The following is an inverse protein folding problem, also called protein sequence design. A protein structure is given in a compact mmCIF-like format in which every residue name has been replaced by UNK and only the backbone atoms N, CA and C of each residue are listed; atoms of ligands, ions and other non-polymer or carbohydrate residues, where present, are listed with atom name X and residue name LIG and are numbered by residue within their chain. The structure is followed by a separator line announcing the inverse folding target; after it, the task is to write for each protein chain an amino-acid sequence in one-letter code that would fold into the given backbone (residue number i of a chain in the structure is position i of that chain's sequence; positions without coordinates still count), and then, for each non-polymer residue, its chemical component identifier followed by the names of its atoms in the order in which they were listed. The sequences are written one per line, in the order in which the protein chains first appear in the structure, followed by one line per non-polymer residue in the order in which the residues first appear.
data_IF_346641834946
#
_entry.id   IF_346641834946
#
_cell.length_a   1.000
_cell.length_b   1.000
_cell.length_c   1.000
_cell.angle_alpha   90.00
_cell.angle_beta   90.00
_cell.angle_gamma   90.00
#
_symmetry.space_group_name_H-M   'P 1'
#
loop_
_entity.id
_entity.type
_entity.pdbx_description
1 polymer ?
#
# COMPACT_ATOMS: atom_id res chain seq x y z
N UNK A 1 -13.01 7.40 1.81
CA UNK A 1 -12.98 6.57 0.59
C UNK A 1 -13.60 5.43 1.34
N UNK A 2 -14.88 4.60 0.42
CA UNK A 2 -14.51 3.02 1.17
C UNK A 2 -13.84 2.67 0.91
N UNK A 3 -13.79 1.50 1.90
CA UNK A 3 -12.38 0.84 2.63
C UNK A 3 -11.90 -0.59 1.06
N UNK A 4 -13.17 -1.06 0.73
CA UNK A 4 -12.69 -1.61 -0.64
C UNK A 4 -12.13 -0.87 -1.64
N UNK A 5 -12.12 0.69 -1.74
CA UNK A 5 -11.47 1.20 -2.81
C UNK A 5 -10.31 1.76 -2.41
N UNK A 6 -9.73 1.60 -1.68
CA UNK A 6 -8.11 1.71 -0.60
C UNK A 6 -7.34 0.37 -1.02
N UNK A 7 -8.13 -0.83 -0.48
CA UNK A 7 -8.10 -2.37 -1.04
C UNK A 7 -7.56 -2.32 -2.40
N UNK A 8 -8.31 -1.81 -3.27
CA UNK A 8 -8.24 -1.94 -4.82
C UNK A 8 -7.22 -1.10 -5.58
N UNK A 9 -6.73 0.35 -4.82
CA UNK A 9 -6.32 1.05 -5.22
C UNK A 9 -4.37 0.57 -4.94
N UNK A 10 -4.40 0.13 -3.33
CA UNK A 10 -3.44 -0.45 -3.12
C UNK A 10 -2.38 -1.88 -3.87
N UNK A 11 -3.36 -2.18 -4.22
CA UNK A 11 -3.31 -3.55 -5.34
C UNK A 11 -2.48 -3.19 -7.11
N UNK A 12 -3.64 -2.32 -7.34
CA UNK A 12 -3.16 -1.49 -8.64
C UNK A 12 -2.14 -0.33 -8.55
N UNK A 13 -1.44 -0.27 -7.17
CA UNK A 13 -0.34 0.51 -6.76
C UNK A 13 0.96 -0.24 -6.38
N UNK A 14 0.93 -1.87 -6.37
CA UNK A 14 1.53 -2.30 -5.59
C UNK A 14 2.23 -2.98 -7.36
N UNK A 15 1.41 -3.60 -7.99
CA UNK A 15 1.16 -4.26 -9.02
C UNK A 15 1.79 -2.94 -10.67
N UNK A 16 1.86 -1.89 -10.60
CA UNK A 16 2.16 -0.59 -10.83
C UNK A 16 3.25 -1.02 -10.84
N UNK A 17 3.51 -0.41 -9.34
CA UNK A 17 5.46 -0.47 -9.14
C UNK A 17 6.35 -1.96 -9.71
N UNK A 18 5.69 -3.16 -9.41
CA UNK A 18 6.54 -4.30 -9.71
C UNK A 18 6.80 -4.37 -11.95
N UNK A 19 5.23 -3.92 -11.93
CA UNK A 19 5.52 -3.35 -13.39
C UNK A 19 6.66 -2.51 -14.46
N UNK A 20 6.47 -1.32 -13.33
CA UNK A 20 7.46 -0.32 -13.89
C UNK A 20 8.97 -0.81 -13.57
N UNK A 21 8.99 -1.52 -12.09
CA UNK A 21 10.45 -1.92 -12.01
C UNK A 21 10.82 -2.91 -12.69
N UNK A 22 10.21 -3.83 -13.29
CA UNK A 22 10.11 -4.83 -14.51
C UNK A 22 10.69 -3.98 -15.26
N UNK A 23 10.22 -3.03 -16.43
CA UNK A 23 10.92 -1.89 -17.51
C UNK A 23 12.24 -1.20 -17.32
N UNK A 24 12.33 -1.02 -15.91
CA UNK A 24 13.57 -0.05 -15.49
C UNK A 24 14.79 -0.87 -15.38
N UNK A 25 14.81 -2.09 -14.33
CA UNK A 25 15.62 -3.18 -14.31
C UNK A 25 16.17 -4.60 -15.05
N UNK A 26 14.60 -4.46 -15.84
CA UNK A 26 14.65 -5.71 -17.14
C UNK A 26 15.01 -6.88 -15.44
N UNK A 27 14.02 -7.03 -14.79
CA UNK A 27 14.13 -8.04 -13.73
C UNK A 27 12.63 -7.53 -13.01
N UNK A 28 11.93 -8.88 -12.49
CA UNK A 28 10.92 -8.39 -11.61
C UNK A 28 11.11 -8.67 -10.52
N UNK A 29 10.18 -7.70 -10.02
CA UNK A 29 10.10 -7.72 -8.41
C UNK A 29 10.37 -8.99 -7.50
N UNK A 30 9.46 -10.15 -8.01
CA UNK A 30 10.11 -10.75 -7.18
C UNK A 30 10.92 -11.59 -7.26
N UNK A 31 11.77 -11.72 -8.58
CA UNK A 31 13.14 -12.26 -8.55
C UNK A 31 14.05 -11.32 -7.94
N UNK A 32 13.79 -9.84 -7.50
CA UNK A 32 15.21 -9.21 -6.53
C UNK A 32 15.24 -9.74 -5.17
N UNK A 33 13.61 -10.53 -4.79
CA UNK A 33 13.90 -10.89 -3.27
C UNK A 33 14.46 -12.95 -3.56
N UNK A 34 13.88 -13.74 -4.29
CA UNK A 34 14.65 -14.79 -4.55
C UNK A 34 16.07 -14.32 -4.95
N UNK A 35 16.68 -13.49 -5.62
CA UNK A 35 18.36 -13.63 -5.84
C UNK A 35 18.57 -12.73 -4.33
N UNK A 36 18.21 -12.36 -3.72
CA UNK A 36 18.77 -11.98 -2.15
C UNK A 36 18.28 -13.28 -1.05
N UNK A 37 17.82 -14.16 -1.08
CA UNK A 37 17.40 -15.39 -0.84
C UNK A 37 18.92 -16.35 -1.18
N UNK A 38 19.61 -16.12 -2.53
CA UNK A 38 20.30 -16.92 -2.53
C UNK A 38 19.82 -18.42 -3.09
N UNK A 39 18.72 -18.86 -3.17
CA UNK A 39 17.54 -19.83 -3.32
C UNK A 39 17.58 -20.09 -4.88
N UNK A 40 18.51 -21.13 -5.36
CA UNK A 40 18.28 -21.61 -7.22
C UNK A 40 17.65 -22.58 -6.66
N UNK A 41 16.55 -23.06 -6.32
CA UNK A 41 15.68 -24.03 -7.55
C UNK A 41 13.95 -23.38 -7.76
N UNK A 42 13.85 -22.40 -7.06
CA UNK A 42 12.41 -22.06 -7.03
C UNK A 42 12.21 -21.20 -8.04
N UNK A 43 12.53 -21.34 -9.58
CA UNK A 43 12.42 -20.08 -10.29
C UNK A 43 10.63 -20.74 -10.92
N UNK A 44 10.12 -19.66 -11.04
CA UNK A 44 8.57 -19.41 -11.56
C UNK A 44 7.75 -20.08 -10.36
N UNK A 45 7.69 -20.94 -9.26
CA UNK A 45 6.84 -21.21 -8.89
C UNK A 45 7.40 -20.39 -7.21
N UNK A 46 8.29 -19.68 -6.71
CA UNK A 46 9.32 -19.03 -5.79
C UNK A 46 8.91 -17.40 -6.20
N UNK A 47 8.70 -17.39 -7.29
CA UNK A 47 7.99 -15.91 -7.57
C UNK A 47 6.76 -15.52 -7.53
N UNK A 48 5.89 -16.56 -7.93
CA UNK A 48 4.15 -16.71 -7.61
C UNK A 48 3.71 -16.79 -6.36
N UNK A 49 5.20 -17.27 -5.63
CA UNK A 49 4.84 -17.42 -4.22
C UNK A 49 5.36 -16.01 -3.40
N UNK A 50 6.15 -14.99 -3.91
CA UNK A 50 7.03 -13.85 -3.55
C UNK A 50 5.45 -12.94 -3.79
N UNK A 51 4.93 -13.34 -4.89
CA UNK A 51 4.20 -11.95 -5.40
C UNK A 51 3.16 -12.47 -4.87
N UNK A 52 2.71 -13.22 -4.61
CA UNK A 52 1.39 -13.58 -3.60
C UNK A 52 1.75 -12.51 -2.08
N UNK A 53 2.54 -13.33 -1.59
CA UNK A 53 3.04 -12.29 -0.09
C UNK A 53 2.99 -11.15 -0.18
N UNK A 54 3.47 -10.31 -1.20
CA UNK A 54 3.90 -9.00 -1.52
C UNK A 54 1.99 -8.71 -2.20
N UNK A 55 1.29 -8.99 -2.49
CA UNK A 55 0.08 -8.65 -2.64
C UNK A 55 -0.72 -9.05 -1.45
N UNK A 56 -0.76 -10.03 -0.84
CA UNK A 56 -1.24 -10.01 1.07
C UNK A 56 -0.81 -8.88 1.72
N UNK A 57 0.58 -8.22 1.31
CA UNK A 57 1.35 -7.84 2.36
C UNK A 57 0.34 -6.13 2.11
N UNK A 58 -0.25 -6.27 0.79
CA UNK A 58 -0.65 -4.89 -0.01
C UNK A 58 -2.14 -5.03 0.44
N UNK A 59 -2.89 -5.74 0.69
CA UNK A 59 -3.82 -6.01 1.36
C UNK A 59 -4.17 -5.25 2.78
N UNK A 60 -3.04 -5.88 3.78
CA UNK A 60 -3.13 -5.83 4.78
C UNK A 60 -2.79 -4.55 5.72
N UNK A 61 -1.73 -3.58 4.73
CA UNK A 61 -1.50 -2.63 4.66
C UNK A 61 -2.18 -1.20 4.17
N UNK A 62 -3.39 -1.09 3.13
CA UNK A 62 -4.19 -1.23 2.83
C UNK A 62 -5.51 -1.05 3.71
N UNK A 63 -5.59 -2.02 4.25
CA UNK A 63 -6.41 -1.95 5.54
C UNK A 63 -6.36 -1.48 6.58
N UNK A 64 -5.05 -0.98 7.16
CA UNK A 64 -4.70 -1.03 8.79
C UNK A 64 -4.61 0.11 9.02
N UNK A 65 -4.75 1.18 8.07
CA UNK A 65 -5.23 2.83 9.24
C UNK A 65 -6.39 2.73 9.46
N UNK A 66 -7.44 1.99 8.42
CA UNK A 66 -9.37 2.03 9.23
C UNK A 66 -9.18 1.25 10.35
N UNK A 67 -7.90 0.82 10.89
CA UNK A 67 -8.64 -0.02 12.35
C UNK A 67 -8.85 0.45 13.45
N UNK A 68 -8.68 1.98 13.50
CA UNK A 68 -8.79 3.10 13.81
C UNK A 68 -10.13 3.18 14.33
N UNK A 69 -11.15 2.94 13.31
CA UNK A 69 -12.72 2.76 13.67
C UNK A 69 -13.14 1.91 14.30
N UNK A 70 -12.05 1.03 14.28
CA UNK A 70 -12.85 -0.42 15.68
C UNK A 70 -12.26 -0.10 17.35
N UNK A 71 -11.20 0.79 16.77
CA UNK A 71 -10.65 1.13 18.27
C UNK A 71 -10.74 2.19 19.08
N UNK A 72 -10.92 2.65 20.30
CA UNK A 72 -11.53 4.06 21.08
C UNK A 72 -10.61 4.79 20.74
N UNK A 73 -9.98 4.91 19.81
CA UNK A 73 -9.18 6.29 19.37
C UNK A 73 -9.76 7.31 17.77
N UNK A 74 -9.52 8.63 18.14
CA UNK A 74 -9.29 8.88 17.22
C UNK A 74 -9.44 8.79 15.53
N UNK A 75 -10.12 8.67 14.77
CA UNK A 75 -9.95 8.21 13.26
C UNK A 75 -9.17 9.08 12.98
N UNK A 76 -8.39 8.50 12.10
CA UNK A 76 -7.08 9.66 10.94
C UNK A 76 -6.44 10.41 11.95
N UNK A 77 -6.17 10.29 13.29
CA UNK A 77 -5.55 10.13 14.14
C UNK A 77 -4.04 9.60 13.81
N UNK A 78 -3.13 8.84 14.58
CA UNK A 78 -2.06 7.93 14.81
C UNK A 78 -1.80 7.15 13.60
N UNK A 79 -2.87 6.36 13.49
CA UNK A 79 -3.00 5.62 12.32
C UNK A 79 -2.99 6.00 10.90
N UNK A 80 -3.05 7.18 10.52
CA UNK A 80 -2.58 7.41 9.58
C UNK A 80 -2.35 8.56 8.95
N UNK A 81 -0.78 8.23 9.64
CA UNK A 81 0.24 9.00 10.00
C UNK A 81 1.79 8.48 8.89
N UNK A 82 2.54 9.04 8.63
CA UNK A 82 4.06 8.91 8.35
C UNK A 82 4.53 8.47 8.89
N UNK A 83 4.33 8.37 10.71
CA UNK A 83 5.18 7.56 11.37
C UNK A 83 4.76 5.69 11.22
N UNK A 84 3.51 5.32 11.26
CA UNK A 84 3.09 4.22 11.05
C UNK A 84 4.49 3.37 10.00
N UNK A 85 4.31 4.35 8.45
CA UNK A 85 5.05 3.68 7.55
C UNK A 85 6.65 3.66 8.17
N UNK A 86 6.65 4.96 8.59
CA UNK A 86 8.26 4.49 9.22
C UNK A 86 8.59 3.41 9.99
N UNK A 87 7.51 3.47 10.77
CA UNK A 87 7.69 2.06 11.75
C UNK A 87 8.35 0.75 10.74
N UNK A 88 7.26 0.69 9.87
CA UNK A 88 7.33 -0.54 9.22
C UNK A 88 8.46 -0.48 8.45
N UNK A 89 9.55 0.33 7.83
CA UNK A 89 10.15 0.44 7.16
C UNK A 89 11.88 0.49 8.01
N UNK A 90 11.30 1.07 9.07
CA UNK A 90 12.33 0.82 10.39
C UNK A 90 12.73 -0.71 10.51
N UNK A 91 11.49 -1.27 10.66
CA UNK A 91 11.58 -2.77 11.08
C UNK A 91 11.70 -3.64 10.20
N UNK A 92 12.07 -3.41 8.95
CA UNK A 92 11.96 -3.76 7.34
C UNK A 92 13.55 -4.27 7.37
N UNK A 93 14.53 -2.77 7.72
CA UNK A 93 15.63 -2.59 7.36
C UNK A 93 16.27 -2.80 8.91
N UNK A 94 15.55 -3.26 9.92
CA UNK A 94 16.56 -3.66 10.89
C UNK A 94 16.38 -5.40 11.03
N UNK A 95 15.18 -5.82 10.49
CA UNK A 95 15.37 -7.11 9.85
C UNK A 95 16.25 -7.72 8.87
N UNK A 96 16.74 -6.88 8.00
CA UNK A 96 17.45 -7.15 7.18
C UNK A 96 19.56 -6.91 7.81
N UNK A 97 19.24 -6.32 8.52
CA UNK A 97 21.19 -5.86 9.64
C UNK A 97 20.82 -7.08 10.57
N UNK A 98 19.60 -7.38 11.07
CA UNK A 98 20.15 -7.95 12.22
C UNK A 98 20.39 -10.10 11.91
N UNK A 99 19.75 -10.29 11.14
CA UNK A 99 20.08 -11.51 10.52
C UNK A 99 20.83 -11.44 9.78
N UNK A 100 22.01 -12.90 10.17
CA UNK A 100 22.93 -12.86 8.82
C UNK A 100 22.63 -12.90 7.82
N UNK A 101 22.78 -12.31 6.49
CA UNK A 101 22.32 -12.57 5.11
C UNK A 101 22.36 -14.23 4.64
N UNK A 102 21.44 -14.53 4.66
CA UNK A 102 21.04 -15.89 3.73
C UNK A 102 19.53 -16.61 4.67
N UNK A 103 18.60 -16.11 5.86
CA UNK A 103 17.75 -16.91 6.57
C UNK A 103 16.48 -16.46 4.61
N UNK A 104 16.37 -17.53 4.39
CA UNK A 104 15.41 -18.30 3.23
C UNK A 104 13.87 -17.10 3.64
N UNK A 105 13.48 -16.84 4.41
CA UNK A 105 12.47 -16.81 5.02
C UNK A 105 12.48 -15.32 5.26
N UNK A 106 13.92 -14.61 5.80
CA UNK A 106 13.74 -13.29 5.54
C UNK A 106 13.57 -12.35 4.33
N UNK A 107 13.93 -13.06 3.48
CA UNK A 107 13.99 -12.87 1.42
C UNK A 107 12.71 -13.27 1.01
N UNK A 108 11.99 -14.29 1.46
CA UNK A 108 11.53 -14.92 0.80
C UNK A 108 9.70 -14.38 1.35
N UNK A 109 9.89 -14.50 3.01
CA UNK A 109 8.58 -14.03 3.01
C UNK A 109 8.92 -12.64 3.54
N UNK A 110 9.37 -12.46 4.84
CA UNK A 110 9.11 -11.15 5.75
C UNK A 110 9.08 -10.16 5.22
N UNK A 111 10.47 -10.36 4.26
CA UNK A 111 10.89 -8.64 3.25
C UNK A 111 9.86 -8.19 2.26
N UNK A 112 8.98 -9.28 1.58
CA UNK A 112 7.88 -8.84 0.59
C UNK A 112 6.43 -8.56 1.47
N UNK A 113 6.81 -9.35 2.96
CA UNK A 113 5.20 -9.09 3.32
C UNK A 113 5.37 -7.65 3.49
N UNK A 114 6.80 -7.26 4.35
CA UNK A 114 6.69 -5.70 4.60
C UNK A 114 6.31 -4.96 3.75
N UNK A 115 7.14 -5.57 2.49
CA UNK A 115 7.46 -4.52 1.40
C UNK A 115 5.65 -4.27 1.02
N UNK A 116 5.18 -5.14 0.76
CA UNK A 116 3.99 -4.92 0.39
C UNK A 116 2.84 -4.00 1.16
N UNK A 117 3.43 -4.43 2.57
CA UNK A 117 1.92 -3.61 3.91
C UNK A 117 2.83 -2.26 3.47
N UNK A 118 3.85 -1.98 3.79
CA UNK A 118 4.15 -0.21 3.18
C UNK A 118 4.11 0.14 2.28
N UNK A 119 4.14 -0.68 1.03
CA UNK A 119 3.10 -0.49 -0.30
C UNK A 119 1.36 0.22 0.06
N UNK A 120 0.99 -0.91 0.66
CA UNK A 120 -0.51 -0.72 0.84
C UNK A 120 -0.98 0.40 1.81
N UNK A 121 -0.41 0.45 3.02
CA UNK A 121 -0.35 1.42 4.01
C UNK A 121 -0.12 2.78 3.20
N UNK A 122 0.90 3.00 2.63
CA UNK A 122 0.89 4.60 1.87
C UNK A 122 0.25 4.74 1.03
N UNK A 123 -0.36 3.57 0.35
CA UNK A 123 -1.34 3.97 -0.93
C UNK A 123 -2.53 4.53 -0.24
N UNK A 124 -2.77 3.76 1.14
CA UNK A 124 -3.97 4.68 1.35
C UNK A 124 -3.51 6.10 2.13
N UNK A 125 -2.74 6.26 2.52
CA UNK A 125 -2.71 7.64 2.78
C UNK A 125 -2.81 8.76 2.11
N UNK A 126 -1.95 8.36 0.61
CA UNK A 126 -1.97 8.70 -0.52
C UNK A 126 -3.42 8.93 -1.07
N UNK A 127 -4.79 7.94 -0.91
CA UNK A 127 -5.79 8.36 -0.95
C UNK A 127 -6.67 8.83 -0.68
N UNK A 128 -6.44 9.08 0.59
CA UNK A 128 -7.16 10.20 1.74
C UNK A 128 -6.84 11.01 1.60
N UNK A 129 -5.22 11.60 1.43
CA UNK A 129 -4.54 12.48 0.80
C UNK A 129 -5.75 13.60 -0.15
N UNK A 130 -6.42 13.08 -0.82
CA UNK A 130 -7.17 13.46 -1.96
C UNK A 130 -8.63 13.40 -1.40
N UNK A 131 -9.12 12.84 -0.36
CA UNK A 131 -10.48 13.14 0.50
C UNK A 131 -10.30 14.28 0.45
N UNK A 132 -11.06 14.72 0.95
CA UNK A 132 -12.06 16.33 1.53
C UNK A 132 -11.68 16.75 2.87
N UNK A 133 -11.31 15.87 3.83
CA UNK A 133 -11.12 15.46 4.86
C UNK A 133 -9.36 15.88 4.79
N UNK A 134 -9.04 14.97 3.90
CA UNK A 134 -7.32 15.60 4.17
C UNK A 134 -6.99 14.81 4.97
N UNK A 135 -5.79 14.47 5.24
CA UNK A 135 -4.62 13.47 6.16
C UNK A 135 -3.72 14.46 7.13
N UNK A 136 -3.89 14.14 8.15
CA UNK A 136 -2.28 14.83 9.00
C UNK A 136 -1.16 14.11 9.12
N UNK A 137 -0.75 14.18 8.29
CA UNK A 137 0.72 13.43 7.62
C UNK A 137 1.83 13.10 9.09
N UNK A 138 1.53 14.04 9.82
CA UNK A 138 2.96 14.31 10.89
C UNK A 138 1.90 14.41 12.40
N UNK A 139 0.97 13.96 12.41
CA UNK A 139 0.16 14.02 14.00
C UNK A 139 0.87 13.63 14.89
N UNK A 140 1.07 13.84 16.36
CA UNK A 140 -0.22 14.98 17.11
C UNK A 140 0.49 16.27 16.30
N UNK A 141 1.74 16.34 15.47
CA UNK A 141 2.38 18.03 15.54
C UNK A 141 1.10 18.85 14.25
N UNK A 142 0.48 17.88 13.64
CA UNK A 142 -0.59 18.82 12.77
C UNK A 142 -1.99 18.16 12.90
N UNK A 143 -2.48 19.27 13.60
CA UNK A 143 -4.08 18.92 14.04
C UNK A 143 -5.20 19.23 12.81
N UNK A 144 -6.59 18.17 13.04
CA UNK A 144 -7.58 18.69 12.73
C UNK A 144 -8.17 19.95 12.88
N UNK A 145 -8.98 20.45 11.82
CA UNK A 145 -10.15 21.29 12.56
C UNK A 145 -11.39 20.46 12.40
N UNK A 146 -12.36 20.54 13.67
CA UNK A 146 -13.57 20.32 13.27
C UNK A 146 -14.22 21.42 13.06
N UNK A 147 -15.20 20.90 11.95
CA UNK A 147 -16.18 22.16 11.65
C UNK A 147 -17.42 21.51 12.03
N UNK A 148 -18.44 22.63 12.36
CA UNK A 148 -19.66 22.24 13.12
C UNK A 148 -20.52 21.26 12.79
N UNK A 149 -20.47 20.57 11.22
CA UNK A 149 -21.15 19.60 11.00
C UNK A 149 -20.86 18.42 11.32
N UNK A 150 -19.70 18.35 12.15
CA UNK A 150 -18.81 16.90 12.33
C UNK A 150 -17.52 16.43 11.60
N UNK A 151 -17.56 17.02 10.24
CA UNK A 151 -16.31 17.35 9.53
C UNK A 151 -15.11 17.58 9.95
N UNK A 152 -13.64 16.62 10.09
CA UNK A 152 -12.90 16.97 10.87
C UNK A 152 -12.05 17.14 9.05
N UNK A 153 -11.41 18.38 9.14
CA UNK A 153 -10.25 19.00 7.89
C UNK A 153 -8.93 19.49 8.89
N UNK A 154 -7.55 18.74 7.91
CA UNK A 154 -6.84 19.15 8.53
C UNK A 154 -6.15 20.87 7.66
N UNK A 155 -5.95 21.42 8.81
CA UNK A 155 -5.72 22.79 8.82
C UNK A 155 -4.58 22.99 7.20
N UNK A 156 -4.51 23.63 6.63
CA UNK A 156 -3.50 23.44 5.46
C UNK A 156 -3.47 22.61 4.64
N UNK A 157 -3.52 21.65 4.51
CA UNK A 157 -3.02 20.52 3.71
C UNK A 157 -4.71 19.94 2.99
N UNK A 158 -4.97 20.36 1.77
CA UNK A 158 -5.40 19.85 1.14
C UNK A 158 -5.13 19.85 0.06
N UNK A 159 -4.44 18.42 -0.51
CA UNK A 159 -4.39 18.30 -2.04
C UNK A 159 -5.74 18.07 -2.93
N UNK A 160 -5.74 19.65 -3.76
CA UNK A 160 -7.28 19.81 -4.17
C UNK A 160 -7.24 19.12 -5.51
N UNK A 161 -7.30 17.53 -5.50
CA UNK A 161 -7.17 17.37 -6.71
C UNK A 161 -8.62 16.09 -6.75
N UNK A 162 -9.93 16.94 -6.68
CA UNK A 162 -11.43 17.10 -6.60
C UNK A 162 -11.50 15.45 -7.78
N UNK A 163 -10.74 15.29 -8.75
CA UNK A 163 -11.33 14.25 -9.82
C UNK A 163 -11.50 13.31 -9.09
N UNK A 164 -10.15 13.12 -8.61
CA UNK A 164 -9.91 11.26 -7.93
C UNK A 164 -11.05 11.28 -6.96
N UNK A 165 -11.58 11.61 -6.30
CA UNK A 165 -12.27 12.19 -5.07
C UNK A 165 -13.71 11.47 -5.93
N UNK A 166 -13.96 12.15 -6.81
CA UNK A 166 -15.32 11.98 -7.74
C UNK A 166 -15.25 10.60 -8.31
N UNK A 167 -14.29 9.79 -8.85
CA UNK A 167 -14.20 8.29 -9.29
C UNK A 167 -14.18 7.88 -7.85
N UNK A 168 -13.77 8.25 -6.63
CA UNK A 168 -14.17 7.67 -5.70
C UNK A 168 -15.52 7.43 -5.46
N UNK A 169 -16.32 7.95 -5.85
CA UNK A 169 -17.89 7.93 -5.67
C UNK A 169 -18.76 7.45 -7.11
N UNK A 170 -18.42 7.99 -8.01
CA UNK A 170 -19.46 7.65 -9.25
C UNK A 170 -18.50 8.14 -10.37
N UNK A 171 -17.74 8.02 -11.20
CA UNK A 171 -18.00 8.23 -12.47
C UNK A 171 -18.40 7.66 -13.87
N UNK A 172 -19.59 8.98 -14.18
CA UNK A 172 -20.72 8.19 -15.37
C UNK A 172 -21.46 7.05 -14.78
N UNK A 173 -22.17 7.48 -13.49
CA UNK A 173 -22.91 6.38 -13.07
C UNK A 173 -22.26 4.80 -12.53
N UNK A 174 -20.62 4.99 -12.77
CA UNK A 174 -20.24 3.50 -12.39
C UNK A 174 -19.81 4.05 -10.93
N UNK A 175 -19.28 2.90 -9.80
CA UNK A 175 -19.09 2.67 -8.85
C UNK A 175 -17.65 2.91 -8.84
N UNK A 176 -16.88 4.45 -8.14
CA UNK A 176 -15.41 4.41 -8.20
C UNK A 176 -14.99 3.20 -7.77
N UNK A 177 -15.41 2.57 -6.82
CA UNK A 177 -14.57 0.94 -6.29
C UNK A 177 -14.78 0.25 -7.56
N UNK A 178 -15.58 -0.16 -8.40
CA UNK A 178 -15.47 -0.69 -9.51
C UNK A 178 -14.39 -0.90 -10.50
N UNK A 179 -14.01 0.65 -10.72
CA UNK A 179 -13.14 1.17 -11.73
C UNK A 179 -11.94 1.30 -11.34
N UNK A 180 -11.91 1.03 -9.61
CA UNK A 180 -10.16 0.73 -9.15
C UNK A 180 -10.14 -0.70 -8.91
N UNK A 181 -10.96 -1.73 -9.34
CA UNK A 181 -10.80 -3.07 -8.99
C UNK A 181 -10.85 -3.38 -10.61
N UNK A 182 -11.40 -3.18 -11.36
CA UNK A 182 -10.66 -3.19 -12.92
C UNK A 182 -9.39 -3.24 -12.91
N UNK A 183 -9.02 -1.87 -12.74
CA UNK A 183 -7.49 -1.47 -12.45
C UNK A 183 -6.72 -2.57 -12.26
N UNK A 184 -7.00 -2.53 -10.77
CA UNK A 184 -6.27 -3.56 -9.92
C UNK A 184 -6.32 -4.88 -10.50
N UNK A 185 -7.19 -5.45 -11.05
CA UNK A 185 -7.39 -7.32 -11.79
C UNK A 185 -6.61 -6.51 -13.27
N UNK A 186 -6.59 -5.86 -13.92
CA UNK A 186 -5.85 -5.97 -14.93
C UNK A 186 -4.36 -5.74 -14.80
N UNK A 187 -4.21 -4.79 -13.81
CA UNK A 187 -2.50 -4.47 -13.88
C UNK A 187 -2.14 -6.20 -12.85
N UNK A 188 -2.44 -6.70 -12.02
CA UNK A 188 -2.12 -8.07 -11.49
C UNK A 188 -1.76 -8.90 -12.56
N UNK A 189 -3.19 -9.16 -13.29
CA UNK A 189 -2.74 -9.91 -14.15
C UNK A 189 -1.78 -10.22 -14.99
N UNK A 190 -1.42 -8.24 -15.74
CA UNK A 190 -0.58 -8.18 -16.45
C UNK A 190 1.09 -8.47 -16.06
N UNK A 191 1.40 -8.13 -14.43
CA UNK A 191 2.52 -8.16 -13.48
C UNK A 191 2.62 -9.65 -13.44
N UNK A 192 1.15 -10.15 -13.09
CA UNK A 192 1.71 -11.96 -12.88
C UNK A 192 2.04 -12.65 -14.10
N UNK A 193 1.93 -11.99 -15.44
CA UNK A 193 1.91 -12.82 -16.67
C UNK A 193 3.35 -12.43 -16.96
N UNK A 194 4.31 -11.56 -16.64
CA UNK A 194 5.87 -11.50 -16.50
C UNK A 194 6.49 -12.03 -15.62
N UNK A 195 6.07 -12.50 -14.54
CA UNK A 195 6.36 -13.24 -14.07
C UNK A 195 7.05 -14.86 -14.23
N UNK A 196 8.60 -15.17 -14.53
CA UNK A 196 9.16 -16.81 -15.41
C UNK A 196 9.67 -17.41 -14.39
#
# INVERSE_FOLDING_TARGET
MLGKTHKAFGVATMSGAGLLYQQTTQQTLPQMFLDSAQTQPFSGMGGLFVAIVLLFGTLMGASYPDIDQELPIKHRGVTHTLWGVGIVVAFAGWSTIAQPMGTTWTSLFLLPLLTGFATGYMSHLVADAFSTAGIAWFYPLQQYRSYGNGAEVVKGHRFIFQPIYKVGQKFFGIPGSLIWWTIAVVTTLTWLLTIK
#
